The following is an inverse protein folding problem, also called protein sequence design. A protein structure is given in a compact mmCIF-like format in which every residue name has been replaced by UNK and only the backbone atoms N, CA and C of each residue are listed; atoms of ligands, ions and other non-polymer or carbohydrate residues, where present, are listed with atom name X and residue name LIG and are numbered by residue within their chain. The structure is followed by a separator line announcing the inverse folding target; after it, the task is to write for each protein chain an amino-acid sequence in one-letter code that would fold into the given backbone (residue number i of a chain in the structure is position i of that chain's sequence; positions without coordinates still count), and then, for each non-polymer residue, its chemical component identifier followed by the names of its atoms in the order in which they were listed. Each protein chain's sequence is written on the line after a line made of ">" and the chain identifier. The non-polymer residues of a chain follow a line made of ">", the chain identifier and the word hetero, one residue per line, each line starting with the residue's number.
data_IF_977975005089
#
_entry.id   IF_977975005089
#
_cell.length_a   1.000
_cell.length_b   1.000
_cell.length_c   1.000
_cell.angle_alpha   90.00
_cell.angle_beta   90.00
_cell.angle_gamma   90.00
#
_symmetry.space_group_name_H-M   'P 1'
#
loop_
_entity.id
_entity.type
_entity.pdbx_description
1 polymer ?
#
# COMPACT_ATOMS: atom_id res chain seq x y z
N UNK A 1 14.60 -24.72 -6.70
CA UNK A 1 14.02 -23.42 -6.96
C UNK A 1 15.43 -22.57 -6.32
N UNK A 2 15.97 -21.35 -6.44
CA UNK A 2 16.79 -20.77 -6.40
C UNK A 2 16.50 -20.00 -4.85
N UNK A 3 17.20 -19.55 -4.44
CA UNK A 3 16.93 -18.64 -3.09
C UNK A 3 16.98 -17.09 -3.61
N UNK A 4 16.08 -16.55 -3.20
CA UNK A 4 16.28 -15.28 -3.95
C UNK A 4 17.96 -14.34 -3.18
N UNK A 5 18.55 -14.02 -3.88
CA UNK A 5 19.69 -13.40 -3.67
C UNK A 5 19.39 -12.50 -2.65
N UNK A 6 20.33 -11.58 -1.95
CA UNK A 6 19.64 -10.70 -0.49
C UNK A 6 19.49 -9.35 -1.67
N UNK A 7 20.35 -9.09 -2.73
CA UNK A 7 20.31 -7.88 -3.63
C UNK A 7 18.92 -7.96 -4.52
N UNK A 8 18.40 -9.03 -4.64
CA UNK A 8 17.04 -9.28 -5.06
C UNK A 8 15.65 -9.25 -4.21
N UNK A 9 15.51 -9.56 -3.22
CA UNK A 9 14.71 -9.18 -1.58
C UNK A 9 14.88 -7.99 -1.72
N UNK A 10 15.72 -6.91 -1.60
CA UNK A 10 15.87 -5.54 -1.51
C UNK A 10 15.18 -4.73 -2.36
N UNK A 11 15.40 -5.29 -3.71
CA UNK A 11 14.80 -4.57 -4.54
C UNK A 11 13.30 -4.86 -5.09
N UNK A 12 12.84 -5.83 -5.00
CA UNK A 12 11.35 -6.22 -5.03
C UNK A 12 11.09 -5.88 -3.55
N UNK A 13 11.46 -5.55 -2.72
CA UNK A 13 11.10 -5.19 -1.32
C UNK A 13 10.42 -3.02 -1.62
N UNK A 14 11.65 -2.66 -1.97
CA UNK A 14 11.58 -1.21 -2.66
C UNK A 14 10.86 -0.93 -3.93
N UNK A 15 10.66 -2.08 -4.65
CA UNK A 15 9.23 -2.18 -5.51
C UNK A 15 7.65 -2.38 -5.51
N UNK A 16 7.77 -2.97 -4.39
CA UNK A 16 6.74 -2.94 -3.84
C UNK A 16 6.12 -1.87 -2.86
N UNK A 17 6.97 -1.44 -2.06
CA UNK A 17 7.05 -0.11 -1.56
C UNK A 17 6.50 1.29 -2.73
N UNK A 18 6.72 1.30 -3.44
CA UNK A 18 6.86 2.36 -4.71
C UNK A 18 5.28 1.81 -5.06
N UNK A 19 5.23 0.55 -5.19
CA UNK A 19 3.69 0.25 -6.17
C UNK A 19 2.53 0.27 -4.85
N UNK A 20 2.89 0.43 -3.58
CA UNK A 20 1.81 0.72 -2.46
C UNK A 20 1.65 2.43 -2.15
N UNK A 21 2.57 3.16 -2.73
CA UNK A 21 2.42 4.43 -2.17
C UNK A 21 1.44 5.23 -3.49
N UNK A 22 1.90 4.02 -4.85
CA UNK A 22 1.34 4.78 -5.91
C UNK A 22 -0.10 4.82 -6.05
N UNK A 23 -0.37 3.48 -5.98
CA UNK A 23 -1.57 2.88 -5.64
C UNK A 23 -2.56 3.63 -4.73
N UNK A 24 -1.95 4.09 -3.13
CA UNK A 24 -2.70 4.89 -2.57
C UNK A 24 -2.89 6.51 -2.91
N UNK A 25 -1.78 6.85 -3.63
CA UNK A 25 -2.15 8.31 -4.32
C UNK A 25 -3.21 8.43 -5.17
N UNK A 26 -3.36 7.37 -6.21
CA UNK A 26 -4.34 7.20 -7.17
C UNK A 26 -5.78 7.24 -6.04
N UNK A 27 -5.92 6.28 -5.50
CA UNK A 27 -7.18 6.15 -4.61
C UNK A 27 -7.46 7.32 -4.33
N UNK A 28 -6.54 7.99 -3.30
CA UNK A 28 -6.77 9.00 -2.50
C UNK A 28 -6.56 10.91 -3.69
N UNK A 29 -6.40 10.27 -4.86
CA UNK A 29 -6.87 11.24 -5.56
C UNK A 29 -8.33 11.17 -6.54
N UNK A 30 -8.44 9.78 -6.60
CA UNK A 30 -9.87 8.74 -6.97
C UNK A 30 -11.14 9.29 -6.18
N UNK A 31 -11.12 9.21 -4.50
CA UNK A 31 -11.93 9.66 -4.01
C UNK A 31 -12.10 11.27 -3.32
N UNK A 32 -10.67 11.61 -3.43
CA UNK A 32 -11.01 13.18 -3.22
C UNK A 32 -12.17 13.76 -4.48
N UNK A 33 -11.49 13.35 -5.74
CA UNK A 33 -12.73 13.68 -7.20
C UNK A 33 -14.33 13.39 -6.73
N UNK A 34 -14.19 12.03 -6.50
CA UNK A 34 -15.78 11.49 -6.34
C UNK A 34 -16.35 12.12 -4.82
N UNK A 35 -15.78 12.80 -4.17
CA UNK A 35 -16.36 13.39 -2.86
C UNK A 35 -16.49 14.57 -3.18
N UNK A 36 -15.73 15.07 -4.02
CA UNK A 36 -16.55 16.49 -4.63
C UNK A 36 -17.21 16.61 -5.67
N UNK A 37 -17.61 15.35 -6.58
CA UNK A 37 -18.30 15.11 -7.46
C UNK A 37 -20.06 14.90 -6.85
N UNK A 38 -19.76 13.65 -6.49
CA UNK A 38 -21.19 12.87 -5.76
C UNK A 38 -21.58 13.26 -4.38
N UNK A 39 -20.42 13.75 -3.02
CA UNK A 39 -20.96 14.15 -1.96
C UNK A 39 -20.78 13.31 -0.93
N UNK A 40 -20.56 11.79 -1.39
CA UNK A 40 -20.58 10.42 -1.09
C UNK A 40 -18.82 9.53 -0.87
N UNK A 41 -18.74 9.08 -0.44
CA UNK A 41 -17.65 8.54 -0.03
C UNK A 41 -18.09 7.11 -0.86
N UNK A 42 -17.36 6.69 -1.94
CA UNK A 42 -17.93 5.42 -2.56
C UNK A 42 -16.96 4.53 -2.12
N UNK A 43 -16.91 3.59 -3.06
CA UNK A 43 -16.14 2.07 -2.71
C UNK A 43 -14.43 2.41 -2.47
N UNK A 44 -13.74 3.81 -2.65
CA UNK A 44 -12.99 4.20 -2.34
C UNK A 44 -12.45 3.89 -0.88
N UNK A 45 -13.39 4.44 0.12
CA UNK A 45 -13.39 4.43 1.03
C UNK A 45 -12.46 3.24 1.37
N UNK A 46 -13.17 2.13 1.45
CA UNK A 46 -12.86 0.73 2.31
C UNK A 46 -11.58 0.49 1.45
N UNK A 47 -11.49 0.67 0.38
CA UNK A 47 -10.34 0.39 -0.77
C UNK A 47 -8.83 0.73 -0.18
N UNK A 48 -9.05 2.42 0.41
CA UNK A 48 -7.99 3.02 0.97
C UNK A 48 -7.98 2.29 2.82
N UNK A 49 -8.93 1.96 3.41
CA UNK A 49 -8.76 1.31 4.82
C UNK A 49 -7.96 0.28 4.59
N UNK A 50 -8.83 -0.71 3.43
CA UNK A 50 -7.72 -1.74 3.31
C UNK A 50 -5.90 -1.31 3.23
N UNK A 51 -6.03 -0.55 1.94
CA UNK A 51 -4.57 -0.19 1.90
C UNK A 51 -3.70 0.22 3.22
N UNK A 52 -4.56 1.11 4.26
CA UNK A 52 -3.78 1.80 5.64
C UNK A 52 -3.50 0.26 6.52
N UNK A 53 -4.43 -0.92 6.38
CA UNK A 53 -4.60 -2.06 7.17
C UNK A 53 -3.27 -2.86 6.51
N UNK A 54 -3.27 -3.10 5.51
CA UNK A 54 -2.01 -3.81 4.65
C UNK A 54 -0.98 -2.96 5.37
N UNK A 55 -0.29 -2.09 5.09
CA UNK A 55 0.72 -1.54 5.63
C UNK A 55 1.31 -1.15 6.76
N UNK A 56 0.40 -0.98 7.84
CA UNK A 56 0.36 -1.46 9.35
C UNK A 56 0.87 -2.61 9.51
N UNK A 57 0.35 -3.53 8.84
CA UNK A 57 0.68 -4.98 8.67
C UNK A 57 2.08 -5.35 8.33
N UNK A 58 2.39 -5.05 7.24
CA UNK A 58 3.68 -4.86 6.63
C UNK A 58 4.43 -4.36 8.10
N UNK A 59 4.31 -2.96 8.14
CA UNK A 59 5.31 -2.30 9.42
C UNK A 59 5.47 -3.54 10.99
N UNK A 60 4.18 -3.89 11.07
CA UNK A 60 3.90 -4.68 12.55
C UNK A 60 4.88 -5.97 12.35
N UNK A 61 4.93 -6.61 11.12
CA UNK A 61 5.43 -7.72 10.70
C UNK A 61 7.27 -7.53 10.56
N UNK A 62 7.30 -6.23 10.00
CA UNK A 62 8.90 -6.28 9.89
C UNK A 62 9.32 -5.32 11.46
N UNK A 63 8.76 -4.97 11.98
CA UNK A 63 9.42 -4.28 13.47
C UNK A 63 9.54 -6.06 13.98
N UNK A 64 8.71 -6.85 13.97
CA UNK A 64 8.54 -8.13 14.57
C UNK A 64 9.63 -9.35 14.37
N UNK A 65 10.35 -8.89 12.97
CA UNK A 65 11.50 -9.42 12.55
C UNK A 65 12.80 -8.97 12.76
N UNK A 66 12.62 -7.39 12.84
CA UNK A 66 13.84 -6.71 13.61
C UNK A 66 14.36 -7.02 14.84
N UNK A 67 13.56 -7.78 15.48
CA UNK A 67 13.88 -8.08 17.59
C UNK A 67 14.17 -9.29 17.33
#
# INVERSE_FOLDING_TARGET
>A
MRRMDEMEKNQSGKAARLAFSFYTIVLLVWSLIDWIKTGKTGWEFPILMVGCAIYAWIQVYYRRKTR
#
